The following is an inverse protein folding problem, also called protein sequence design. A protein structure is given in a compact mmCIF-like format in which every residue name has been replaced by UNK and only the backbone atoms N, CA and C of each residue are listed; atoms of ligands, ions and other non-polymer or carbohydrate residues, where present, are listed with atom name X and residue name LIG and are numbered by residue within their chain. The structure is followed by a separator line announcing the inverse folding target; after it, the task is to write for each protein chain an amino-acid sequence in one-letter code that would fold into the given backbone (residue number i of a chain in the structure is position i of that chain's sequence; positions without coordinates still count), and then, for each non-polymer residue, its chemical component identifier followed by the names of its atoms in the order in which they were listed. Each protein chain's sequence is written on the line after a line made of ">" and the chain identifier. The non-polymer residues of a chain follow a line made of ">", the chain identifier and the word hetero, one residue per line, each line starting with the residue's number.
data_IF_419519033718
#
_entry.id   IF_419519033718
#
_cell.length_a   1.000
_cell.length_b   1.000
_cell.length_c   1.000
_cell.angle_alpha   90.00
_cell.angle_beta   90.00
_cell.angle_gamma   90.00
#
_symmetry.space_group_name_H-M   'P 1'
#
loop_
_entity.id
_entity.type
_entity.pdbx_description
1 polymer ?
#
# COMPACT_ATOMS: atom_id res chain seq x y z
N UNK A 1 36.22 27.61 0.98
CA UNK A 1 35.10 27.55 1.32
C UNK A 1 34.71 28.93 2.30
N UNK A 2 33.23 29.33 2.21
CA UNK A 2 33.25 30.74 3.31
C UNK A 2 32.01 29.61 4.34
N UNK A 3 32.58 30.62 5.44
CA UNK A 3 32.20 29.71 6.57
C UNK A 3 30.63 29.82 6.54
N UNK A 4 29.77 30.25 6.15
CA UNK A 4 28.21 29.95 6.01
C UNK A 4 28.18 28.97 5.14
N UNK A 5 28.91 28.34 4.67
CA UNK A 5 28.83 27.02 3.87
C UNK A 5 29.33 25.80 4.54
N UNK A 6 30.13 26.43 5.90
CA UNK A 6 30.29 24.86 6.54
C UNK A 6 29.42 24.98 7.65
N UNK A 7 28.48 26.50 7.89
CA UNK A 7 27.10 26.06 8.72
C UNK A 7 26.15 25.61 8.21
N UNK A 8 26.46 25.94 6.70
CA UNK A 8 24.98 24.94 6.12
C UNK A 8 25.06 23.77 6.06
N UNK A 9 26.43 23.27 5.99
CA UNK A 9 26.79 21.68 6.03
C UNK A 9 26.48 21.49 7.32
N UNK A 10 26.80 21.39 8.25
CA UNK A 10 26.69 21.33 9.71
C UNK A 10 25.01 21.72 9.93
N UNK A 11 24.08 22.27 9.44
CA UNK A 11 22.72 22.33 9.79
C UNK A 11 21.95 21.20 9.32
N UNK A 12 22.68 21.33 7.45
CA UNK A 12 22.10 19.41 6.78
C UNK A 12 22.24 18.32 7.62
N UNK A 13 23.40 18.46 7.97
CA UNK A 13 23.87 17.23 8.72
C UNK A 13 22.85 16.88 10.13
N UNK A 14 23.23 17.90 11.03
CA UNK A 14 21.95 18.34 12.04
C UNK A 14 20.73 17.69 11.80
N UNK A 15 19.84 18.41 10.41
CA UNK A 15 18.54 18.37 10.67
C UNK A 15 18.19 16.74 9.98
N UNK A 16 18.90 16.34 9.17
CA UNK A 16 19.40 14.66 8.72
C UNK A 16 19.61 13.83 10.21
N UNK A 17 20.40 14.37 11.21
CA UNK A 17 20.21 13.26 12.39
C UNK A 17 19.14 13.77 13.25
N UNK A 18 18.55 14.89 13.26
CA UNK A 18 16.92 14.95 14.00
C UNK A 18 15.66 14.34 13.25
N UNK A 19 16.12 14.34 11.93
CA UNK A 19 14.78 13.12 11.05
C UNK A 19 15.34 12.01 11.46
N UNK A 20 16.14 11.22 11.42
CA UNK A 20 16.76 10.04 11.80
C UNK A 20 16.26 9.38 12.68
N UNK A 21 16.51 10.53 14.11
CA UNK A 21 15.99 10.56 15.71
C UNK A 21 14.54 9.76 15.57
N UNK A 22 13.69 11.15 14.61
CA UNK A 22 12.31 10.92 15.17
C UNK A 22 11.62 10.01 13.43
N UNK A 23 12.45 9.58 13.24
CA UNK A 23 11.91 8.78 11.99
C UNK A 23 10.37 7.54 12.23
N UNK A 24 10.68 7.44 14.07
CA UNK A 24 9.56 6.55 13.97
C UNK A 24 8.10 7.40 14.12
N UNK A 25 8.26 8.61 14.79
CA UNK A 25 6.93 9.02 14.72
C UNK A 25 7.12 9.90 13.28
N UNK A 26 7.57 10.22 12.34
CA UNK A 26 7.07 10.58 11.17
C UNK A 26 6.37 9.09 10.40
N UNK A 27 6.80 8.06 10.62
CA UNK A 27 6.19 6.49 10.12
C UNK A 27 4.77 6.71 10.81
N UNK A 28 4.18 7.30 12.12
CA UNK A 28 3.25 6.80 12.84
C UNK A 28 2.26 8.10 12.10
N UNK A 29 2.72 9.37 11.88
CA UNK A 29 2.60 10.65 11.47
C UNK A 29 1.52 10.41 10.46
N UNK A 30 2.80 9.49 9.28
CA UNK A 30 2.37 8.53 8.04
C UNK A 30 1.29 7.94 7.84
N UNK A 31 1.24 6.95 8.83
CA UNK A 31 0.14 6.13 9.17
C UNK A 31 -1.00 6.84 9.23
N UNK A 32 -1.21 7.60 9.83
CA UNK A 32 -2.15 8.50 10.06
C UNK A 32 -2.90 9.19 9.04
N UNK A 33 -1.83 9.85 8.25
CA UNK A 33 -2.45 10.36 6.95
C UNK A 33 -3.16 9.12 5.86
N UNK A 34 -1.95 7.95 5.78
CA UNK A 34 -2.66 6.78 5.07
C UNK A 34 -4.69 7.00 5.71
N UNK A 35 -4.59 6.60 7.13
CA UNK A 35 -5.94 6.14 7.76
C UNK A 35 -6.57 7.35 7.62
N UNK A 36 -6.61 8.98 8.14
CA UNK A 36 -7.33 9.87 7.71
C UNK A 36 -7.80 10.37 6.01
N UNK A 37 -7.00 9.53 4.96
CA UNK A 37 -7.02 9.41 4.07
C UNK A 37 -8.70 8.35 3.47
N UNK A 38 -8.35 7.33 4.17
CA UNK A 38 -9.31 6.41 3.92
C UNK A 38 -10.43 6.77 4.95
N UNK A 39 -10.56 7.03 5.47
CA UNK A 39 -11.83 7.30 6.99
C UNK A 39 -12.31 8.88 5.95
N UNK A 40 -11.32 9.54 5.17
CA UNK A 40 -12.19 11.18 4.82
C UNK A 40 -12.84 10.10 3.31
N UNK A 41 -12.51 9.42 2.83
CA UNK A 41 -13.59 8.85 1.94
C UNK A 41 -14.86 7.80 2.58
N UNK A 42 -14.62 7.09 3.24
CA UNK A 42 -15.95 7.14 4.39
C UNK A 42 -16.58 7.57 4.67
N UNK A 43 -16.05 8.89 5.28
CA UNK A 43 -17.05 10.29 5.47
C UNK A 43 -17.75 10.88 4.51
N UNK A 44 -16.95 11.39 3.53
CA UNK A 44 -17.99 11.78 2.31
C UNK A 44 -18.77 10.54 1.80
N UNK A 45 -18.35 9.34 1.98
CA UNK A 45 -19.73 8.66 1.33
C UNK A 45 -20.95 8.99 2.25
N UNK A 46 -20.45 8.61 3.31
CA UNK A 46 -21.62 8.79 4.70
C UNK A 46 -22.58 9.98 4.31
N UNK A 47 -22.09 10.74 4.15
CA UNK A 47 -22.19 11.97 4.21
C UNK A 47 -23.44 12.14 2.61
N UNK A 48 -22.93 11.42 1.83
CA UNK A 48 -23.73 11.73 0.20
C UNK A 48 -24.99 10.70 0.79
N UNK A 49 -24.45 9.49 0.78
CA UNK A 49 -25.53 8.52 1.34
C UNK A 49 -26.70 8.71 2.57
N UNK A 50 -26.52 9.19 3.48
CA UNK A 50 -26.85 9.34 4.47
C UNK A 50 -27.46 11.11 4.94
N UNK A 51 -26.71 11.56 4.31
CA UNK A 51 -26.79 13.56 4.33
C UNK A 51 -26.95 14.25 5.46
N UNK A 52 -25.82 13.27 5.81
CA UNK A 52 -25.14 13.95 7.43
C UNK A 52 -24.25 14.94 7.01
N UNK A 53 -24.30 15.88 8.67
CA UNK A 53 -23.24 16.45 8.67
C UNK A 53 -21.92 16.31 8.56
N UNK A 54 -20.94 17.29 8.50
CA UNK A 54 -19.77 16.85 8.22
C UNK A 54 -19.01 16.11 9.23
N UNK A 55 -19.09 16.99 10.63
CA UNK A 55 -18.81 16.41 12.27
C UNK A 55 -19.52 15.02 12.10
N UNK A 56 -20.41 15.01 11.81
CA UNK A 56 -21.44 13.65 12.57
C UNK A 56 -20.85 12.68 11.55
N UNK A 57 -20.38 12.60 10.17
CA UNK A 57 -19.81 11.53 9.63
C UNK A 57 -18.36 10.97 9.72
N UNK A 58 -18.00 11.99 10.28
CA UNK A 58 -16.11 11.95 10.63
C UNK A 58 -16.48 11.15 12.20
N UNK A 59 -17.18 11.62 12.98
CA UNK A 59 -17.22 10.99 13.96
C UNK A 59 -17.87 9.32 13.85
N UNK A 60 -18.28 9.56 13.20
CA UNK A 60 -19.11 7.47 13.08
C UNK A 60 -18.05 6.70 12.23
N UNK A 61 -16.95 7.70 11.51
CA UNK A 61 -16.25 6.74 10.42
C UNK A 61 -15.17 6.50 11.92
N UNK A 62 -14.77 7.30 12.56
CA UNK A 62 -13.50 7.17 13.84
C UNK A 62 -14.34 6.17 14.39
N UNK A 63 -15.33 6.27 15.24
CA UNK A 63 -15.89 5.07 15.66
C UNK A 63 -16.11 3.71 15.22
N UNK A 64 -16.40 3.75 13.59
CA UNK A 64 -16.77 2.58 12.83
C UNK A 64 -15.30 1.84 13.08
N UNK A 65 -13.88 3.15 12.81
CA UNK A 65 -12.34 2.61 12.95
C UNK A 65 -12.11 1.63 14.21
N UNK A 66 -13.02 2.28 15.29
CA UNK A 66 -11.89 1.71 16.36
C UNK A 66 -13.47 0.64 16.86
N UNK A 67 -14.37 0.86 16.52
CA UNK A 67 -15.39 -0.61 16.74
C UNK A 67 -14.38 -1.71 16.07
N UNK A 68 -14.19 -1.67 14.57
CA UNK A 68 -13.42 -2.58 13.64
C UNK A 68 -11.78 -3.06 14.42
N UNK A 69 -11.43 -2.08 14.78
CA UNK A 69 -10.16 -2.54 15.63
C UNK A 69 -9.99 -3.31 16.58
N UNK A 70 -11.20 -3.12 17.84
CA UNK A 70 -11.29 -3.95 18.69
C UNK A 70 -12.28 -4.96 17.92
N UNK A 71 -12.87 -5.31 17.65
CA UNK A 71 -13.30 -6.60 16.74
C UNK A 71 -12.27 -7.37 16.23
N UNK A 72 -11.25 -6.66 15.55
CA UNK A 72 -10.15 -7.32 15.28
C UNK A 72 -9.64 -7.54 15.83
N UNK A 73 -9.12 -7.19 17.03
CA UNK A 73 -8.32 -7.20 18.37
C UNK A 73 -8.76 -8.65 18.95
N UNK A 74 -10.62 -8.32 19.45
CA UNK A 74 -11.28 -9.47 20.09
C UNK A 74 -11.05 -11.02 19.07
N UNK A 75 -11.40 -10.46 17.89
CA UNK A 75 -11.02 -12.00 17.36
C UNK A 75 -9.95 -12.75 16.77
N UNK A 76 -8.81 -11.68 16.96
CA UNK A 76 -7.33 -12.34 16.49
C UNK A 76 -6.54 -12.78 18.21
N UNK A 77 -6.58 -11.87 19.26
CA UNK A 77 -5.88 -12.27 20.29
C UNK A 77 -5.91 -12.88 20.86
N UNK A 78 -7.52 -13.08 21.64
CA UNK A 78 -7.52 -14.66 22.57
C UNK A 78 -7.69 -15.70 21.82
N UNK A 79 -7.97 -16.27 20.87
CA UNK A 79 -8.03 -17.46 19.74
C UNK A 79 -6.75 -17.20 19.75
N UNK A 80 -5.51 -16.75 19.31
CA UNK A 80 -4.30 -17.16 18.96
C UNK A 80 -3.47 -17.13 19.96
N UNK A 81 -3.85 -16.68 21.75
CA UNK A 81 -3.42 -16.76 22.84
C UNK A 81 -3.49 -18.13 23.01
N UNK A 82 -4.88 -18.90 23.17
CA UNK A 82 -4.85 -20.25 23.37
C UNK A 82 -4.46 -21.34 22.15
N UNK A 83 -4.33 -20.93 20.87
CA UNK A 83 -3.48 -21.79 20.01
C UNK A 83 -2.25 -21.91 20.58
N UNK A 84 -1.51 -21.09 20.83
CA UNK A 84 -0.33 -20.95 20.70
C UNK A 84 -0.14 -21.73 22.05
N UNK A 85 -0.79 -21.90 22.74
CA UNK A 85 -0.54 -22.50 24.30
C UNK A 85 -0.71 -24.10 23.97
N UNK A 86 -1.63 -24.41 23.08
CA UNK A 86 -1.36 -25.62 22.11
C UNK A 86 -0.92 -26.14 21.26
N UNK A 87 0.06 -24.96 20.86
CA UNK A 87 1.02 -25.31 19.66
C UNK A 87 2.44 -25.83 20.25
N UNK A 88 2.68 -24.72 21.30
CA UNK A 88 4.02 -25.38 22.13
C UNK A 88 3.60 -26.87 22.76
N UNK A 89 2.53 -27.09 23.19
CA UNK A 89 2.64 -28.19 24.37
C UNK A 89 2.20 -29.42 23.13
N UNK A 90 1.65 -29.15 22.03
CA UNK A 90 1.08 -30.53 21.07
C UNK A 90 2.52 -30.16 19.79
N UNK A 91 3.40 -29.22 19.48
CA UNK A 91 4.70 -29.28 18.50
C UNK A 91 5.14 -30.92 18.18
N UNK A 92 5.85 -31.10 20.09
CA UNK A 92 6.44 -32.51 19.35
C UNK A 92 5.96 -33.43 18.79
N UNK A 93 4.03 -33.73 19.48
CA UNK A 93 3.42 -34.78 19.15
C UNK A 93 3.39 -34.54 17.06
N UNK A 94 3.27 -33.32 16.88
CA UNK A 94 3.13 -33.08 15.32
C UNK A 94 4.69 -33.25 14.51
N UNK A 95 5.30 -32.85 15.39
CA UNK A 95 6.95 -33.85 14.61
C UNK A 95 7.09 -35.21 14.22
N UNK A 96 6.76 -35.72 15.88
CA UNK A 96 6.49 -37.31 15.78
C UNK A 96 5.30 -37.70 14.56
N UNK A 97 4.25 -37.63 14.53
CA UNK A 97 3.55 -37.74 12.97
C UNK A 97 4.02 -37.53 11.68
N UNK A 98 4.75 -36.48 12.05
CA UNK A 98 5.43 -36.40 10.60
C UNK A 98 6.55 -37.23 10.45
N UNK A 99 7.53 -37.56 11.27
CA UNK A 99 8.57 -38.87 10.67
C UNK A 99 7.34 -39.95 10.98
N UNK A 100 6.56 -40.52 10.99
CA UNK A 100 5.64 -41.48 11.36
C UNK A 100 5.51 -41.62 9.99
N UNK A 101 5.22 -40.60 9.16
CA UNK A 101 4.19 -40.45 8.15
C UNK A 101 5.40 -40.25 6.81
N UNK A 102 6.43 -39.82 7.17
CA UNK A 102 7.69 -39.94 6.21
C UNK A 102 8.29 -41.69 6.47
N UNK A 103 8.71 -42.03 7.14
CA UNK A 103 8.65 -43.81 7.36
C UNK A 103 7.63 -44.27 6.71
N UNK A 104 6.16 -44.05 6.51
CA UNK A 104 5.27 -44.84 5.85
C UNK A 104 4.74 -44.66 4.68
N UNK A 105 5.60 -43.35 4.18
CA UNK A 105 5.90 -42.67 2.11
C UNK A 105 7.03 -43.93 2.46
N UNK A 106 7.94 -43.56 2.80
CA UNK A 106 9.50 -44.55 2.27
C UNK A 106 9.28 -46.23 2.71
N UNK A 107 8.65 -46.44 3.36
CA UNK A 107 8.12 -48.19 3.21
C UNK A 107 6.87 -48.35 1.98
N UNK A 108 5.97 -47.82 1.77
CA UNK A 108 5.35 -47.87 0.50
C UNK A 108 6.32 -47.88 -0.63
N UNK A 109 6.72 -46.66 -0.61
CA UNK A 109 7.58 -46.09 -1.57
C UNK A 109 9.13 -46.94 -1.97
N UNK A 110 9.81 -47.44 -1.15
CA UNK A 110 10.80 -47.96 -1.27
C UNK A 110 11.32 -49.83 -2.02
N UNK A 111 10.01 -49.87 -2.73
CA UNK A 111 10.21 -51.17 -3.83
C UNK A 111 10.33 -50.55 -5.13
N UNK A 112 9.99 -49.19 -5.71
CA UNK A 112 10.47 -48.46 -6.97
C UNK A 112 11.10 -47.43 -6.91
N UNK A 113 11.24 -46.66 -6.36
CA UNK A 113 11.96 -45.29 -6.03
C UNK A 113 13.12 -45.17 -5.30
N UNK A 114 13.16 -45.91 -4.16
CA UNK A 114 14.59 -46.02 -3.60
C UNK A 114 16.02 -45.79 -3.64
N UNK A 115 16.15 -45.47 -5.18
CA UNK A 115 17.69 -45.29 -5.07
C UNK A 115 17.86 -43.57 -5.94
N UNK A 116 16.93 -42.81 -5.75
CA UNK A 116 16.84 -41.73 -6.14
C UNK A 116 16.53 -40.39 -5.51
N UNK A 117 15.90 -40.71 -3.96
CA UNK A 117 15.57 -39.53 -3.16
C UNK A 117 16.86 -39.72 -2.84
N UNK A 118 17.27 -38.19 -2.23
CA UNK A 118 18.50 -37.51 -1.41
C UNK A 118 17.85 -38.27 -0.16
N UNK A 119 18.25 -38.72 0.76
CA UNK A 119 17.99 -38.85 2.32
C UNK A 119 17.69 -37.34 2.48
N UNK A 120 16.20 -37.30 2.76
CA UNK A 120 15.56 -35.94 3.07
C UNK A 120 15.37 -36.39 4.79
N UNK A 121 16.59 -35.97 5.54
CA UNK A 121 16.74 -36.66 6.91
C UNK A 121 15.85 -35.13 7.37
N UNK A 122 14.60 -35.66 7.61
CA UNK A 122 13.56 -34.86 8.44
C UNK A 122 14.31 -33.97 9.72
N UNK A 123 15.04 -35.02 10.46
CA UNK A 123 16.06 -34.55 11.39
C UNK A 123 16.28 -33.45 11.32
N UNK A 124 17.31 -33.52 10.05
CA UNK A 124 18.20 -31.99 9.66
C UNK A 124 17.07 -30.66 9.21
N UNK A 125 16.03 -31.05 8.78
CA UNK A 125 15.20 -30.07 8.06
C UNK A 125 14.45 -29.38 9.66
N UNK A 126 14.14 -30.29 10.90
CA UNK A 126 13.82 -30.22 11.35
C UNK A 126 14.78 -29.38 13.05
N UNK A 127 15.85 -29.86 12.69
CA UNK A 127 17.18 -28.66 13.24
C UNK A 127 17.19 -27.75 12.64
N UNK A 128 16.91 -26.83 11.47
CA UNK A 128 17.45 -25.85 10.77
C UNK A 128 15.98 -25.54 11.07
N UNK A 129 14.57 -25.82 11.11
CA UNK A 129 13.46 -25.30 11.16
C UNK A 129 13.35 -25.05 13.06
N UNK A 130 13.81 -25.56 13.68
CA UNK A 130 13.64 -24.87 14.87
C UNK A 130 14.51 -24.06 15.78
N UNK A 131 15.06 -23.04 15.05
CA UNK A 131 15.58 -21.75 15.45
C UNK A 131 14.40 -20.84 14.89
N UNK A 132 14.44 -20.99 13.41
CA UNK A 132 13.22 -20.05 12.96
C UNK A 132 11.49 -20.41 13.63
N UNK A 133 11.41 -21.41 14.25
CA UNK A 133 10.37 -21.82 14.72
C UNK A 133 10.48 -21.16 16.18
N UNK A 134 11.75 -21.26 16.94
CA UNK A 134 11.51 -20.41 18.43
C UNK A 134 11.68 -19.50 18.30
N UNK A 135 12.18 -18.62 17.22
CA UNK A 135 12.28 -17.48 16.66
C UNK A 135 10.59 -16.79 16.60
N UNK A 136 9.95 -17.34 15.84
CA UNK A 136 8.31 -17.24 15.64
C UNK A 136 7.93 -16.99 17.04
N UNK A 137 7.56 -18.52 17.48
CA UNK A 137 7.18 -18.42 18.69
C UNK A 137 7.67 -17.87 19.97
N UNK A 138 9.13 -17.43 20.17
CA UNK A 138 9.71 -16.31 20.73
C UNK A 138 8.75 -14.72 20.72
N UNK A 139 9.04 -14.57 19.25
CA UNK A 139 8.32 -13.03 18.63
C UNK A 139 6.99 -13.14 19.26
N UNK A 140 6.25 -14.26 18.56
CA UNK A 140 4.39 -14.28 18.92
C UNK A 140 4.75 -13.69 20.82
N UNK A 141 5.73 -14.50 21.56
CA UNK A 141 4.90 -14.75 22.80
C UNK A 141 5.75 -12.82 23.25
N UNK A 142 6.68 -12.31 22.68
CA UNK A 142 7.08 -10.71 22.71
C UNK A 142 6.11 -10.29 22.21
N UNK A 143 5.51 -10.20 21.40
CA UNK A 143 4.22 -9.44 20.50
C UNK A 143 3.05 -9.19 21.72
N UNK A 144 2.75 -10.43 22.30
CA UNK A 144 1.81 -10.48 23.23
C UNK A 144 2.00 -10.05 24.83
N UNK A 145 3.43 -10.01 25.17
CA UNK A 145 4.31 -9.16 25.90
C UNK A 145 4.14 -7.45 25.97
N UNK A 146 4.59 -7.46 24.57
CA UNK A 146 4.38 -5.45 24.67
C UNK A 146 3.20 -5.08 23.85
N UNK A 147 2.05 -5.75 24.41
CA UNK A 147 0.76 -5.20 23.82
C UNK A 147 0.25 -3.92 24.40
N UNK A 148 0.64 -3.59 25.78
CA UNK A 148 0.67 -2.31 25.70
C UNK A 148 1.01 -0.83 25.22
N UNK A 149 2.64 -1.63 24.38
CA UNK A 149 3.14 -0.51 23.52
C UNK A 149 2.15 -1.07 22.00
N UNK A 150 1.76 -1.91 21.78
CA UNK A 150 0.71 -1.91 20.58
C UNK A 150 0.23 -0.80 20.97
N UNK A 151 -1.17 -0.91 21.90
CA UNK A 151 -2.21 -0.63 22.01
C UNK A 151 -1.47 1.25 22.32
N UNK A 152 -0.60 1.54 23.04
CA UNK A 152 -0.72 3.04 22.79
C UNK A 152 0.01 3.50 21.53
N UNK A 153 0.81 3.29 20.62
CA UNK A 153 1.46 3.52 19.15
C UNK A 153 -0.16 3.84 18.33
N UNK A 154 -0.82 2.43 18.69
CA UNK A 154 -2.48 2.65 17.85
C UNK A 154 -2.92 3.70 18.46
N UNK A 155 -3.47 4.03 19.80
CA UNK A 155 -3.84 5.48 20.40
C UNK A 155 -3.69 6.27 19.46
N UNK A 156 -2.11 6.45 19.62
CA UNK A 156 -1.68 7.82 19.37
C UNK A 156 -1.67 8.34 17.42
N UNK A 157 -2.05 7.04 16.73
CA UNK A 157 -2.05 7.12 15.44
C UNK A 157 -3.51 7.53 15.03
N UNK A 158 -4.13 6.59 15.84
CA UNK A 158 -6.19 7.48 16.20
C UNK A 158 -5.83 8.89 16.67
N UNK A 159 -5.43 9.15 17.16
CA UNK A 159 -5.50 10.56 17.77
C UNK A 159 -5.02 11.59 17.01
N UNK A 160 -3.88 11.16 15.89
CA UNK A 160 -3.33 12.21 15.17
C UNK A 160 -4.21 11.61 13.64
N UNK A 161 -4.72 10.36 13.29
CA UNK A 161 -5.58 10.94 12.27
C UNK A 161 -6.90 11.36 12.28
N UNK A 162 -7.55 11.47 13.87
CA UNK A 162 -8.53 12.65 14.31
C UNK A 162 -8.35 13.67 13.87
N UNK A 163 -7.20 14.43 14.63
CA UNK A 163 -6.50 15.58 14.13
C UNK A 163 -6.75 15.75 12.95
N UNK A 164 -5.61 15.06 12.10
CA UNK A 164 -5.51 15.29 10.45
C UNK A 164 -6.72 15.61 9.63
N UNK A 165 -8.31 14.52 10.19
CA UNK A 165 -9.50 14.37 9.22
C UNK A 165 -10.12 15.76 9.96
N UNK A 166 -10.24 16.31 11.45
CA UNK A 166 -10.76 17.79 11.66
C UNK A 166 -10.61 18.72 10.94
N UNK A 167 -8.99 18.87 10.63
CA UNK A 167 -8.70 19.56 9.95
C UNK A 167 -7.67 19.85 8.79
N UNK A 168 -7.87 18.92 7.71
CA UNK A 168 -7.02 18.69 6.95
C UNK A 168 -6.46 19.77 6.09
N UNK A 169 -6.88 21.48 6.13
CA UNK A 169 -6.48 21.97 5.32
C UNK A 169 -5.60 23.02 6.03
N UNK A 170 -5.17 23.16 7.21
CA UNK A 170 -4.62 23.78 7.89
C UNK A 170 -2.72 22.75 8.10
N UNK A 171 -3.14 21.77 8.42
CA UNK A 171 -1.73 20.43 8.23
C UNK A 171 -1.36 20.99 6.79
N UNK A 172 -2.27 20.74 5.41
CA UNK A 172 -1.52 20.75 3.98
C UNK A 172 -0.88 22.26 4.10
N UNK A 173 -1.58 23.23 4.47
CA UNK A 173 -0.88 24.77 4.44
C UNK A 173 0.62 24.90 5.31
N UNK A 174 0.58 24.29 6.69
CA UNK A 174 1.89 23.99 7.26
C UNK A 174 2.72 23.22 6.44
N UNK A 175 2.33 22.27 6.16
CA UNK A 175 3.48 21.75 5.35
C UNK A 175 4.00 22.43 3.98
N UNK A 176 2.95 22.63 3.11
CA UNK A 176 3.48 23.61 1.92
C UNK A 176 4.26 24.85 2.37
N UNK A 177 3.89 25.70 3.53
CA UNK A 177 5.18 26.56 3.88
C UNK A 177 6.18 26.66 3.88
N UNK A 178 6.43 25.32 4.12
CA UNK A 178 7.98 24.26 4.46
C UNK A 178 8.75 25.00 3.16
N UNK A 179 7.58 24.93 1.93
CA UNK A 179 8.47 25.45 0.57
C UNK A 179 8.64 26.64 0.49
N UNK A 180 9.62 27.10 -0.81
CA UNK A 180 10.26 28.51 -1.17
C UNK A 180 8.43 29.09 -1.94
N UNK A 181 7.93 30.03 -2.03
CA UNK A 181 6.91 30.77 -2.24
C UNK A 181 6.73 30.78 -4.23
N UNK A 182 8.10 30.48 -4.70
CA UNK A 182 7.57 30.51 -6.32
C UNK A 182 7.08 28.94 -6.49
N UNK A 183 7.08 27.88 -5.68
CA UNK A 183 6.85 26.50 -5.61
C UNK A 183 5.75 25.93 -4.76
N UNK A 184 5.02 26.87 -4.07
CA UNK A 184 3.94 26.15 -3.29
C UNK A 184 2.80 25.67 -3.77
N UNK A 185 2.53 26.54 -5.26
CA UNK A 185 1.59 26.54 -5.95
C UNK A 185 1.76 25.00 -6.75
N UNK A 186 2.52 24.63 -7.06
CA UNK A 186 3.24 23.24 -7.26
C UNK A 186 3.17 22.11 -6.06
N UNK A 187 3.73 22.15 -5.30
CA UNK A 187 3.52 21.43 -3.93
C UNK A 187 2.12 20.98 -3.87
N UNK A 188 1.34 22.26 -3.69
CA UNK A 188 -0.39 21.91 -3.90
C UNK A 188 -0.77 20.73 -4.81
N UNK A 189 -0.22 20.99 -6.15
CA UNK A 189 -0.97 19.77 -6.41
C UNK A 189 -0.21 18.55 -6.84
N UNK A 190 1.04 18.24 -6.32
CA UNK A 190 1.98 17.41 -5.92
C UNK A 190 1.02 16.70 -4.96
N UNK A 191 0.26 17.46 -3.79
CA UNK A 191 -0.21 16.57 -2.60
C UNK A 191 -1.58 16.13 -3.12
N UNK A 192 -2.26 16.75 -4.14
CA UNK A 192 -3.64 16.32 -4.59
C UNK A 192 -3.62 14.66 -5.13
N UNK A 193 -2.63 14.75 -5.98
CA UNK A 193 -2.09 13.58 -6.99
C UNK A 193 -1.47 12.71 -5.83
N UNK A 194 -1.16 12.78 -4.48
CA UNK A 194 -0.70 12.26 -3.40
C UNK A 194 -1.92 11.45 -2.61
N UNK A 195 -2.64 12.47 -2.53
CA UNK A 195 -4.00 12.32 -1.92
C UNK A 195 -5.24 11.19 -2.55
N UNK A 196 -4.92 11.32 -4.35
CA UNK A 196 -5.59 10.26 -5.00
C UNK A 196 -5.08 9.38 -5.32
N UNK A 197 -4.01 9.28 -5.08
CA UNK A 197 -3.25 7.82 -5.34
C UNK A 197 -3.06 6.86 -4.63
N UNK A 198 -2.82 7.13 -3.07
CA UNK A 198 -3.36 7.13 -1.84
C UNK A 198 -4.51 6.45 -1.52
N UNK A 199 -5.71 7.42 -1.94
CA UNK A 199 -6.95 6.82 -1.55
C UNK A 199 -7.45 5.97 -2.66
N UNK A 200 -6.49 5.38 -4.15
CA UNK A 200 -7.42 4.63 -5.09
C UNK A 200 -6.56 3.32 -4.62
N UNK A 201 -4.95 3.34 -3.97
CA UNK A 201 -4.33 2.36 -3.05
C UNK A 201 -5.18 1.76 -2.15
N UNK A 202 -5.73 2.54 -0.83
CA UNK A 202 -6.72 2.48 0.30
C UNK A 202 -7.65 1.59 0.00
N UNK A 203 -8.17 1.62 -1.31
CA UNK A 203 -9.32 1.23 -1.60
C UNK A 203 -8.96 -0.63 -2.65
N UNK A 204 -8.33 -0.28 -3.07
CA UNK A 204 -7.75 -1.69 -3.73
C UNK A 204 -6.80 -2.51 -2.35
N UNK A 205 -6.48 -2.05 -1.42
CA UNK A 205 -6.25 -2.87 -0.27
C UNK A 205 -7.36 -3.35 0.28
N UNK A 206 -8.03 -2.29 0.64
CA UNK A 206 -9.69 -3.15 1.30
C UNK A 206 -9.87 -3.91 0.32
N UNK A 207 -10.06 -3.95 -0.69
CA UNK A 207 -10.91 -4.74 -1.67
C UNK A 207 -9.80 -6.18 -1.73
N UNK A 208 -8.78 -6.57 -1.65
CA UNK A 208 -7.93 -7.46 -1.80
C UNK A 208 -7.90 -8.06 -0.35
N UNK A 209 -7.47 -7.50 1.15
CA UNK A 209 -7.60 -7.92 2.25
C UNK A 209 -9.09 -8.60 2.50
N UNK A 210 -10.56 -7.80 2.14
CA UNK A 210 -11.57 -8.32 2.14
C UNK A 210 -11.90 -9.71 1.27
N UNK A 211 -11.13 -9.76 -0.22
CA UNK A 211 -11.48 -11.10 -0.45
C UNK A 211 -10.71 -12.02 -0.12
N UNK A 212 -9.26 -11.95 -0.55
CA UNK A 212 -8.31 -12.71 0.29
C UNK A 212 -9.25 -13.16 1.73
N UNK A 213 -9.53 -12.84 2.79
CA UNK A 213 -10.12 -13.12 4.02
C UNK A 213 -11.24 -14.28 3.57
N UNK A 214 -12.17 -13.49 2.89
CA UNK A 214 -13.11 -14.57 2.50
C UNK A 214 -13.12 -15.72 1.82
N UNK A 215 -12.03 -15.56 0.68
CA UNK A 215 -11.94 -16.86 0.20
C UNK A 215 -11.05 -18.19 1.16
N UNK A 216 -10.03 -17.46 2.12
CA UNK A 216 -9.56 -17.94 3.33
C UNK A 216 -10.43 -18.90 4.26
N UNK A 217 -11.62 -17.81 4.74
CA UNK A 217 -12.47 -18.50 5.74
C UNK A 217 -13.68 -19.83 4.80
N UNK A 218 -13.47 -19.65 3.43
CA UNK A 218 -14.49 -20.69 3.00
C UNK A 218 -13.60 -22.02 2.89
N UNK A 219 -12.47 -21.43 2.54
CA UNK A 219 -11.29 -22.62 2.05
C UNK A 219 -10.92 -23.42 3.79
N UNK A 220 -11.03 -22.71 4.63
CA UNK A 220 -10.76 -23.37 5.89
C UNK A 220 -11.84 -23.73 6.44
N UNK A 221 -12.88 -23.07 6.29
CA UNK A 221 -13.77 -23.92 6.35
C UNK A 221 -14.53 -25.74 6.17
N UNK A 222 -14.23 -25.42 4.91
CA UNK A 222 -14.29 -26.86 4.36
C UNK A 222 -13.21 -28.18 4.62
N UNK A 223 -11.99 -27.78 4.75
CA UNK A 223 -11.65 -28.07 5.65
C UNK A 223 -11.37 -28.64 6.76
N UNK A 224 -11.83 -28.46 7.88
CA UNK A 224 -12.26 -28.25 9.05
C UNK A 224 -11.43 -27.97 9.99
N UNK A 225 -10.41 -26.68 9.43
CA UNK A 225 -9.21 -26.53 10.39
C UNK A 225 -9.96 -25.42 11.59
N UNK A 226 -9.58 -25.39 12.74
CA UNK A 226 -9.79 -24.95 14.06
C UNK A 226 -9.62 -23.35 13.87
N UNK A 227 -11.29 -22.58 14.17
CA UNK A 227 -10.83 -21.24 14.19
C UNK A 227 -10.28 -20.64 12.84
N UNK A 228 -11.64 -21.11 12.28
CA UNK A 228 -11.24 -20.33 10.72
C UNK A 228 -11.27 -19.12 10.01
N UNK A 229 -12.19 -18.59 11.21
CA UNK A 229 -12.82 -16.85 10.72
C UNK A 229 -11.66 -16.01 11.25
N UNK A 230 -10.42 -16.66 12.50
CA UNK A 230 -9.46 -15.96 13.50
C UNK A 230 -7.86 -16.13 11.89
N UNK A 231 -8.02 -17.06 11.36
CA UNK A 231 -6.65 -17.41 10.48
C UNK A 231 -7.58 -16.43 9.04
N UNK A 232 -8.74 -16.78 8.55
CA UNK A 232 -8.78 -15.72 7.61
C UNK A 232 -8.82 -14.27 7.94
N UNK A 233 -9.22 -13.84 8.91
CA UNK A 233 -9.08 -12.27 9.18
C UNK A 233 -7.74 -11.88 9.43
N UNK A 234 -6.81 -12.91 9.51
CA UNK A 234 -5.21 -12.53 9.54
C UNK A 234 -4.56 -12.54 8.19
N UNK A 235 -5.30 -13.82 7.89
CA UNK A 235 -4.78 -14.00 5.62
C UNK A 235 -4.93 -12.34 5.29
N UNK A 236 -6.20 -11.89 5.57
CA UNK A 236 -6.77 -10.58 4.91
C UNK A 236 -5.88 -9.84 5.34
N UNK A 237 -5.91 -9.32 6.90
CA UNK A 237 -5.10 -8.07 7.38
C UNK A 237 -3.14 -7.70 6.59
N UNK A 238 -2.69 -9.58 6.79
CA UNK A 238 -2.02 -9.86 6.44
C UNK A 238 -1.04 -9.11 5.05
N UNK A 239 -2.40 -9.74 3.94
CA UNK A 239 -2.18 -9.44 2.48
C UNK A 239 -1.92 -8.42 2.32
N UNK A 240 -2.18 -7.23 3.55
CA UNK A 240 -1.75 -5.18 3.34
C UNK A 240 0.03 -5.48 2.83
N UNK A 241 0.52 -6.43 3.32
CA UNK A 241 1.98 -6.59 3.16
C UNK A 241 1.92 -8.02 1.58
N UNK A 242 2.63 -7.55 0.25
CA UNK A 242 2.33 -8.18 -1.12
C UNK A 242 3.68 -9.31 -0.43
N UNK A 243 2.98 -10.75 -1.01
CA UNK A 243 4.43 -11.80 -1.13
C UNK A 243 4.56 -12.69 0.50
N UNK A 244 5.13 -11.74 1.25
CA UNK A 244 5.91 -11.74 2.54
C UNK A 244 4.20 -12.13 3.32
N UNK A 245 2.81 -11.70 3.68
CA UNK A 245 1.71 -11.73 4.06
C UNK A 245 1.42 -13.04 4.22
N UNK A 246 0.58 -12.83 2.56
CA UNK A 246 0.27 -14.46 2.74
C UNK A 246 1.57 -15.81 2.92
N UNK A 247 2.75 -15.59 2.83
CA UNK A 247 3.68 -16.82 3.37
C UNK A 247 3.20 -16.93 5.17
N UNK A 248 3.48 -15.54 5.68
CA UNK A 248 3.03 -15.69 6.85
C UNK A 248 2.16 -16.17 7.38
N UNK A 249 0.73 -16.08 6.78
CA UNK A 249 -0.30 -16.32 7.48
C UNK A 249 -0.98 -17.95 7.21
N UNK A 250 -0.16 -18.47 6.07
CA UNK A 250 -0.41 -19.72 5.97
C UNK A 250 0.06 -20.57 7.28
N UNK A 251 1.20 -20.40 7.98
CA UNK A 251 1.80 -20.62 8.76
C UNK A 251 1.19 -21.21 10.37
N UNK A 252 0.19 -20.66 10.71
CA UNK A 252 -0.47 -20.91 11.81
C UNK A 252 -1.77 -21.99 11.12
N UNK A 253 -2.42 -22.22 10.51
CA UNK A 253 -3.73 -22.99 10.00
C UNK A 253 -3.05 -24.49 9.38
N UNK A 254 -1.56 -24.16 8.89
CA UNK A 254 -1.38 -25.64 8.71
C UNK A 254 -0.62 -26.31 9.58
N UNK A 255 0.31 -25.14 10.49
CA UNK A 255 0.86 -25.98 11.76
C UNK A 255 -0.34 -26.80 12.75
N UNK A 256 -1.59 -25.97 12.77
CA UNK A 256 -3.26 -26.27 13.80
C UNK A 256 -3.55 -27.78 12.79
N UNK A 257 -3.41 -27.52 11.56
CA UNK A 257 -3.89 -29.11 10.81
C UNK A 257 -2.91 -30.26 10.62
N UNK A 258 -1.85 -29.60 10.83
CA UNK A 258 -0.58 -30.69 10.79
C UNK A 258 -0.79 -31.92 12.66
N UNK A 259 -1.71 -31.11 13.39
CA UNK A 259 -2.04 -32.00 14.72
C UNK A 259 -3.25 -32.88 14.65
N UNK A 260 -3.77 -32.31 13.64
CA UNK A 260 -4.59 -33.56 12.88
C UNK A 260 -4.26 -34.44 12.21
N UNK A 261 -4.16 -34.41 11.20
CA UNK A 261 -3.54 -35.21 9.83
C UNK A 261 -2.68 -34.86 9.08
N UNK A 262 -1.30 -35.14 8.37
CA UNK A 262 0.02 -34.74 7.72
C UNK A 262 -1.03 -33.93 6.32
N UNK A 263 -1.74 -35.14 5.78
CA UNK A 263 -2.35 -34.45 4.37
C UNK A 263 -3.29 -33.20 4.72
N UNK A 264 -4.07 -33.16 5.75
CA UNK A 264 -4.30 -31.76 6.22
C UNK A 264 -3.79 -30.75 6.10
N UNK A 265 -2.68 -30.92 6.36
CA UNK A 265 -1.51 -29.58 6.32
C UNK A 265 -1.09 -29.59 4.73
N UNK A 266 -1.21 -30.46 4.41
CA UNK A 266 -0.66 -30.58 2.46
C UNK A 266 -1.76 -29.62 1.72
N UNK A 267 -3.01 -30.00 2.18
CA UNK A 267 -4.44 -29.32 1.66
C UNK A 267 -4.26 -27.73 1.89
N UNK A 268 -4.27 -27.70 3.24
CA UNK A 268 -3.99 -26.06 3.47
C UNK A 268 -3.30 -25.50 2.71
N UNK A 269 -2.01 -25.92 2.91
CA UNK A 269 -0.92 -25.37 1.75
C UNK A 269 -1.29 -25.05 0.48
N UNK A 270 -2.07 -26.22 -0.30
CA UNK A 270 -2.37 -26.12 -1.65
C UNK A 270 -3.91 -25.14 -1.70
N UNK A 271 -4.49 -25.02 -0.20
CA UNK A 271 -5.35 -23.70 -0.69
C UNK A 271 -4.96 -22.59 -0.84
N UNK A 272 -3.55 -22.56 0.13
CA UNK A 272 -3.41 -20.95 -0.10
C UNK A 272 -2.23 -20.59 -1.05
N UNK A 273 -1.99 -21.59 -1.71
CA UNK A 273 -0.94 -21.41 -3.09
C UNK A 273 -2.29 -21.06 -3.79
N UNK A 274 -3.27 -21.86 -4.16
CA UNK A 274 -4.30 -21.57 -5.08
C UNK A 274 -5.05 -19.98 -4.52
N UNK A 275 -5.03 -19.51 -3.81
CA UNK A 275 -5.56 -18.10 -3.34
C UNK A 275 -4.52 -17.24 -3.19
N UNK A 276 -2.85 -17.73 -3.38
CA UNK A 276 -1.76 -16.91 -3.72
C UNK A 276 -2.05 -16.57 -5.57
N UNK A 277 -2.51 -17.52 -5.93
CA UNK A 277 -2.47 -17.88 -7.77
C UNK A 277 -3.58 -16.80 -8.16
N UNK A 278 -4.75 -16.98 -7.42
CA UNK A 278 -5.94 -16.24 -7.92
C UNK A 278 -5.72 -14.57 -7.26
N UNK A 279 -4.57 -14.34 -6.12
CA UNK A 279 -4.44 -13.21 -6.09
C UNK A 279 -3.44 -12.42 -7.28
N UNK A 280 -2.50 -13.03 -7.36
CA UNK A 280 -1.49 -12.99 -8.26
C UNK A 280 -2.32 -12.42 -9.91
N UNK A 281 -2.63 -13.61 -10.39
CA UNK A 281 -2.68 -13.32 -11.21
C UNK A 281 -5.14 -13.34 -12.10
N UNK A 282 -5.64 -13.06 -11.31
CA UNK A 282 -6.83 -12.45 -11.59
C UNK A 282 -7.10 -10.81 -10.43
N UNK A 283 -6.78 -11.01 -9.18
CA UNK A 283 -7.29 -10.13 -8.38
C UNK A 283 -6.36 -9.09 -8.53
N UNK A 284 -5.25 -8.91 -7.89
CA UNK A 284 -4.26 -7.81 -9.03
C UNK A 284 -4.45 -6.96 -9.62
N UNK A 285 -4.51 -7.78 -11.29
CA UNK A 285 -4.75 -7.24 -12.46
C UNK A 285 -6.13 -6.16 -12.52
N UNK A 286 -6.86 -6.84 -11.91
CA UNK A 286 -8.10 -6.08 -11.80
C UNK A 286 -8.04 -4.95 -10.80
N UNK A 287 -7.84 -5.11 -9.57
CA UNK A 287 -7.66 -3.86 -8.55
C UNK A 287 -6.31 -2.74 -8.83
N UNK A 288 -5.34 -3.23 -9.71
CA UNK A 288 -3.90 -2.60 -10.01
C UNK A 288 -4.13 -1.37 -11.67
N UNK A 289 -5.27 -2.41 -12.42
CA UNK A 289 -5.68 -2.13 -13.87
C UNK A 289 -6.16 -0.37 -13.17
N UNK A 290 -6.53 0.25 -12.14
CA UNK A 290 -7.21 1.70 -11.93
C UNK A 290 -5.82 2.41 -10.99
N UNK A 291 -4.50 1.55 -10.72
CA UNK A 291 -3.71 2.34 -9.98
C UNK A 291 -2.68 2.61 -10.66
N UNK A 292 -1.31 3.44 -10.19
CA UNK A 292 -0.25 3.46 -10.46
C UNK A 292 0.50 2.04 -10.74
N UNK A 293 0.77 1.67 -11.85
CA UNK A 293 1.63 0.78 -11.93
C UNK A 293 2.93 0.53 -11.10
N UNK A 294 2.94 -0.13 -10.17
CA UNK A 294 4.39 -0.17 -9.63
C UNK A 294 4.99 -1.27 -9.91
N UNK A 295 6.18 -1.41 -10.94
CA UNK A 295 7.06 -2.59 -11.15
C UNK A 295 7.55 -3.17 -10.12
N UNK A 296 7.03 -4.78 -10.08
CA UNK A 296 7.64 -6.05 -8.43
C UNK A 296 8.54 -5.58 -8.62
N UNK A 297 9.82 -5.51 -9.10
CA UNK A 297 11.34 -5.23 -8.88
C UNK A 297 11.23 -3.80 -7.61
N UNK A 298 10.86 -2.98 -7.90
CA UNK A 298 10.27 -1.61 -7.09
C UNK A 298 9.91 -1.93 -5.84
N UNK A 299 8.70 -2.74 -5.93
CA UNK A 299 7.63 -3.14 -4.60
C UNK A 299 8.63 -3.85 -3.41
N UNK A 300 9.32 -5.02 -3.85
CA UNK A 300 9.97 -5.67 -3.49
C UNK A 300 11.48 -5.42 -2.75
N UNK A 301 12.57 -4.35 -3.54
CA UNK A 301 13.18 -4.04 -2.84
C UNK A 301 13.21 -2.27 -1.97
N UNK A 302 11.86 -1.84 -2.20
CA UNK A 302 11.17 -0.66 -1.13
C UNK A 302 10.27 -1.50 0.14
N UNK A 303 10.25 -2.61 0.14
CA UNK A 303 9.67 -3.61 1.18
C UNK A 303 11.10 -3.72 1.61
N UNK A 304 11.97 -4.41 1.67
CA UNK A 304 13.31 -4.84 1.91
C UNK A 304 14.26 -3.60 2.85
N UNK A 305 13.84 -2.56 2.05
CA UNK A 305 14.08 -0.87 2.53
C UNK A 305 13.75 -0.79 4.14
N UNK A 306 12.18 -0.29 3.46
CA UNK A 306 11.70 -0.22 4.85
C UNK A 306 11.40 -1.14 5.99
N UNK A 307 11.44 -2.20 5.77
CA UNK A 307 11.93 -3.18 6.61
C UNK A 307 13.12 -3.10 7.28
N UNK A 308 14.24 -3.20 6.87
CA UNK A 308 15.14 -2.99 7.35
C UNK A 308 15.79 -1.74 8.52
N UNK A 309 14.72 -0.56 7.57
CA UNK A 309 15.08 0.69 8.14
C UNK A 309 14.19 1.47 9.23
N UNK A 310 13.06 0.61 9.27
CA UNK A 310 11.70 0.86 9.97
C UNK A 310 11.47 -0.22 10.61
N UNK A 311 11.58 -1.37 10.51
CA UNK A 311 11.23 -2.90 11.19
C UNK A 311 9.94 -2.94 10.64
N UNK A 312 8.97 -3.65 11.35
CA UNK A 312 7.54 -3.88 11.01
C UNK A 312 6.74 -3.19 10.21
N UNK A 313 6.80 -1.55 11.01
CA UNK A 313 6.02 -0.64 11.18
C UNK A 313 6.33 -0.04 9.48
N UNK A 314 7.38 -0.09 9.07
CA UNK A 314 7.86 -0.01 7.49
C UNK A 314 7.64 -0.72 7.07
N UNK A 315 7.59 -1.95 7.05
CA UNK A 315 7.20 -3.08 6.07
C UNK A 315 5.91 -2.86 5.34
N UNK A 316 5.13 -2.64 6.85
CA UNK A 316 3.69 -2.50 6.51
C UNK A 316 3.24 -1.22 5.79
N UNK A 317 3.88 -0.47 6.10
CA UNK A 317 3.78 1.11 4.96
C UNK A 317 3.91 1.03 3.96
N UNK A 318 5.22 -0.03 3.69
CA UNK A 318 6.00 0.15 2.48
C UNK A 318 5.34 0.38 1.14
N UNK A 319 4.40 -0.33 0.92
CA UNK A 319 3.41 0.26 -0.41
C UNK A 319 3.33 1.71 -0.30
N UNK A 320 1.96 2.31 0.55
CA UNK A 320 1.84 3.71 0.53
C UNK A 320 3.30 4.47 0.08
N UNK A 321 4.12 4.30 1.18
CA UNK A 321 5.28 4.88 0.90
C UNK A 321 5.68 5.07 -0.33
N UNK A 322 5.89 4.10 -1.18
CA UNK A 322 6.65 4.03 -2.62
C UNK A 322 5.38 4.31 -3.70
N UNK A 323 4.44 4.32 -3.02
CA UNK A 323 2.89 4.84 -3.92
C UNK A 323 3.22 6.61 -3.87
N UNK A 324 3.66 7.02 -2.79
CA UNK A 324 3.78 8.79 -2.51
C UNK A 324 5.13 8.93 -3.13
N UNK A 325 6.29 7.99 -3.27
CA UNK A 325 7.72 8.51 -3.77
C UNK A 325 7.38 8.72 -5.16
N UNK A 326 6.89 7.38 -5.80
CA UNK A 326 6.48 7.26 -7.22
C UNK A 326 6.15 8.94 -7.34
N UNK A 327 4.69 9.32 -6.68
CA UNK A 327 4.20 10.44 -7.06
C UNK A 327 4.90 11.76 -7.46
N UNK A 328 5.84 11.53 -6.35
CA UNK A 328 6.70 12.78 -5.94
C UNK A 328 8.27 12.75 -7.14
N UNK A 329 8.32 11.80 -7.51
CA UNK A 329 9.67 11.31 -8.41
C UNK A 329 8.96 11.87 -10.09
N UNK A 330 7.78 11.32 -10.25
CA UNK A 330 7.12 11.36 -11.70
C UNK A 330 6.75 13.04 -11.40
N UNK A 331 6.37 13.75 -10.43
CA UNK A 331 5.57 14.78 -10.35
C UNK A 331 6.89 16.08 -10.43
N UNK A 332 8.21 15.96 -9.62
CA UNK A 332 8.96 16.91 -9.08
C UNK A 332 9.93 16.67 -10.03
N UNK A 333 10.81 15.21 -9.83
CA UNK A 333 11.85 14.72 -10.85
C UNK A 333 11.67 14.93 -12.01
N UNK A 334 10.72 13.77 -12.85
CA UNK A 334 10.63 13.67 -14.09
C UNK A 334 9.63 14.93 -14.83
N UNK A 335 8.59 15.74 -14.70
CA UNK A 335 8.12 17.09 -15.32
C UNK A 335 8.96 17.90 -15.36
N UNK A 336 9.52 18.44 -13.85
CA UNK A 336 9.89 19.74 -13.71
C UNK A 336 11.10 19.80 -13.71
N UNK A 337 12.19 18.68 -13.64
CA UNK A 337 13.80 18.73 -13.82
C UNK A 337 13.73 18.02 -15.24
N UNK A 338 13.85 16.59 -15.15
CA UNK A 338 14.22 16.12 -16.67
C UNK A 338 13.37 16.33 -17.85
N UNK A 339 12.20 16.28 -17.87
CA UNK A 339 11.84 17.11 -19.35
C UNK A 339 11.91 18.59 -19.70
N UNK A 340 12.14 19.56 -18.36
CA UNK A 340 12.40 20.61 -18.47
C UNK A 340 13.88 20.84 -19.50
N UNK A 341 14.91 19.97 -18.92
CA UNK A 341 16.86 19.92 -19.05
C UNK A 341 16.59 19.75 -20.88
N UNK A 342 15.56 19.02 -21.22
CA UNK A 342 15.86 19.22 -23.01
C UNK A 342 15.11 20.56 -24.13
N UNK A 343 14.07 20.94 -23.12
CA UNK A 343 13.65 22.43 -23.44
C UNK A 343 14.76 23.70 -23.16
N UNK A 344 15.88 23.37 -24.04
CA UNK A 344 16.82 24.49 -24.18
C UNK A 344 16.15 25.13 -25.70
N UNK A 345 15.28 26.47 -25.26
CA UNK A 345 15.18 27.26 -25.98
C UNK A 345 15.91 27.37 -27.51
N UNK A 346 17.35 27.41 -27.31
CA UNK A 346 18.32 27.46 -28.28
C UNK A 346 18.55 26.47 -29.35
N UNK A 347 18.20 25.37 -28.40
CA UNK A 347 18.57 23.68 -29.15
C UNK A 347 16.70 23.31 -29.92
N UNK A 348 15.77 23.64 -29.33
CA UNK A 348 14.27 23.84 -30.29
C UNK A 348 14.43 24.75 -31.35
N UNK A 349 14.81 26.21 -31.22
CA UNK A 349 14.94 26.82 -32.08
C UNK A 349 16.24 26.13 -33.70
N UNK A 350 17.82 25.60 -32.94
CA UNK A 350 18.40 25.08 -34.25
C UNK A 350 18.00 23.93 -34.85
N UNK A 351 16.82 23.11 -34.17
CA UNK A 351 16.13 22.19 -34.76
C UNK A 351 15.25 22.67 -35.66
N UNK A 352 14.03 23.79 -35.69
CA UNK A 352 13.41 24.08 -36.51
C UNK A 352 13.82 25.30 -37.45
N UNK A 353 15.54 25.39 -36.97
CA UNK A 353 16.16 26.18 -38.19
C UNK A 353 16.75 25.16 -39.35
N UNK A 354 17.13 24.01 -38.80
CA UNK A 354 17.96 22.83 -39.23
C UNK A 354 16.55 22.00 -40.04
N UNK A 355 15.75 21.78 -39.43
CA UNK A 355 13.93 21.53 -39.99
C UNK A 355 13.70 22.24 -41.51
N UNK A 356 13.79 23.74 -41.17
CA UNK A 356 13.15 24.38 -42.33
C UNK A 356 14.48 24.72 -43.08
N UNK A 357 15.16 24.25 -43.35
CA UNK A 357 17.01 24.40 -44.28
C UNK A 357 16.54 22.67 -44.85
N UNK A 358 16.29 22.13 -44.47
CA UNK A 358 16.02 21.03 -44.64
C UNK A 358 15.23 20.49 -45.83
N UNK A 359 13.86 21.34 -45.63
CA UNK A 359 12.79 21.79 -46.21
C UNK A 359 12.86 22.43 -47.65
N UNK A 360 13.52 23.60 -47.25
CA UNK A 360 14.18 24.34 -48.42
C UNK A 360 15.33 23.51 -49.50
N UNK A 361 16.02 22.42 -49.00
CA UNK A 361 17.20 22.08 -49.68
C UNK A 361 16.52 21.07 -50.34
N UNK A 362 15.00 20.26 -50.09
CA UNK A 362 14.22 19.55 -50.57
C UNK A 362 13.30 20.13 -51.94
N UNK A 363 13.43 21.32 -52.05
CA UNK A 363 12.29 21.82 -52.68
C UNK A 363 10.95 21.86 -53.15
N UNK A 364 10.68 21.69 -51.53
CA UNK A 364 9.31 21.85 -51.27
C UNK A 364 8.92 23.18 -50.98
N UNK A 365 9.08 24.21 -52.55
CA UNK A 365 8.64 24.99 -52.14
C UNK A 365 6.79 25.65 -52.06
N UNK A 366 6.58 26.49 -51.17
CA UNK A 366 5.32 27.03 -50.65
C UNK A 366 4.61 26.96 -51.36
N UNK A 367 3.70 26.15 -51.76
CA UNK A 367 2.63 26.05 -52.38
C UNK A 367 0.97 26.11 -50.98
N UNK A 368 1.35 26.79 -49.99
CA UNK A 368 0.45 26.90 -49.05
C UNK A 368 -0.07 27.68 -48.43
N UNK A 369 0.73 29.15 -48.78
CA UNK A 369 0.33 30.49 -48.46
C UNK A 369 -1.11 31.16 -48.57
N UNK A 370 -1.37 30.70 -49.82
CA UNK A 370 -2.40 31.89 -50.52
C UNK A 370 -3.92 31.19 -50.21
N UNK A 371 -4.93 31.79 -49.36
CA UNK A 371 -5.95 31.61 -48.76
C UNK A 371 -6.69 30.80 -47.54
N UNK A 372 -6.05 31.61 -46.66
CA UNK A 372 -6.67 31.87 -45.46
C UNK A 372 -7.79 33.24 -45.51
N UNK A 373 -9.15 33.02 -46.03
CA UNK A 373 -9.61 34.59 -46.33
C UNK A 373 -9.31 34.95 -44.40
N UNK A 374 -9.16 36.20 -45.25
CA UNK A 374 -9.25 37.45 -43.68
C UNK A 374 -10.67 37.23 -43.39
N UNK A 375 -10.81 37.27 -42.09
CA UNK A 375 -12.20 37.11 -40.96
C UNK A 375 -11.63 38.79 -40.71
N UNK A 376 -12.00 39.89 -41.51
CA UNK A 376 -12.77 40.83 -40.90
C UNK A 376 -13.76 41.07 -40.13
N UNK A 377 -13.29 41.66 -38.96
CA UNK A 377 -14.71 41.44 -37.74
C UNK A 377 -15.76 43.10 -38.40
N UNK A 378 -16.56 42.82 -38.88
CA UNK A 378 -17.16 43.83 -39.47
C UNK A 378 -17.76 44.30 -37.63
N UNK A 379 -17.22 45.87 -37.50
CA UNK A 379 -18.01 46.43 -36.40
C UNK A 379 -18.69 47.71 -37.40
N UNK A 380 -20.34 47.17 -37.58
CA UNK A 380 -21.25 47.80 -37.88
C UNK A 380 -22.09 48.76 -36.54
N UNK A 381 -21.88 49.62 -35.91
CA UNK A 381 -22.44 50.56 -35.42
C UNK A 381 -23.88 50.71 -36.11
N UNK A 382 -24.90 50.62 -35.07
CA UNK A 382 -26.21 50.81 -35.09
C UNK A 382 -26.95 51.08 -34.01
N UNK A 383 -27.27 52.11 -33.76
CA UNK A 383 -27.62 52.62 -32.39
C UNK A 383 -28.78 52.40 -32.78
N UNK A 384 -30.10 52.80 -32.17
CA UNK A 384 -31.51 53.14 -31.74
C UNK A 384 -32.55 52.02 -32.10
N UNK A 385 -33.37 52.11 -31.44
CA UNK A 385 -34.92 52.18 -31.10
C UNK A 385 -35.33 51.08 -30.57
N UNK A 386 -35.93 51.67 -29.37
CA UNK A 386 -37.43 51.71 -28.48
C UNK A 386 -38.46 50.79 -29.10
N UNK A 387 -39.12 50.66 -27.64
CA UNK A 387 -40.71 50.46 -27.56
C UNK A 387 -40.72 49.59 -27.42
N UNK A 388 -41.65 49.37 -26.44
CA UNK A 388 -42.81 48.43 -26.36
C UNK A 388 -43.18 47.18 -25.31
N UNK A 389 -43.58 46.94 -24.42
CA UNK A 389 -44.49 46.35 -23.89
C UNK A 389 -44.74 44.67 -24.01
N UNK A 390 -45.34 44.25 -23.06
CA UNK A 390 -46.44 43.27 -22.65
C UNK A 390 -46.11 41.71 -22.27
N UNK A 391 -46.19 41.75 -21.45
CA UNK A 391 -47.67 40.62 -20.51
C UNK A 391 -47.41 39.71 -21.04
N UNK A 392 -47.84 39.04 -19.61
CA UNK A 392 -48.31 37.63 -19.32
C UNK A 392 -47.74 36.03 -20.09
N UNK A 393 -47.38 35.20 -19.44
CA UNK A 393 -48.56 34.12 -18.12
C UNK A 393 -48.41 32.85 -18.38
N UNK A 394 -48.09 32.28 -18.01
CA UNK A 394 -47.98 31.21 -17.56
C UNK A 394 -46.73 30.24 -16.99
#
# INVERSE_FOLDING_TARGET
>A
MKLGQWIGLLALIASCYILWQIRQALLLLFAAIVLATALNKLARYLQKKFRLKRSIAVLCSITFLFLVFVGLFLIIVPPFALQFQQLTQRAPQGIARLNDWVDQIETRFSGQIGQRLPNLDVNDIMRQLQPLFNQLVGGAGAFVGNTLGVILSFLLVLVLTLMTLADPLSYRKAFIQLFPSFYRRRIEGILDECEIALGRWVIGALISMSVIAFLSLIGLSVLQVPLPLAHAVVAGFLNLIPNIGPTISVIPPMTIALLDTPLKSGLVLILYFLIQQFESNILTPYVMAQQVSLLPAVTLIAQVFFATFFGFLGLLLALPLTVVAQVWIREALIKDILNQWDANPKRLAAIDSAIHEEYESIGVTQSRSEKLPEHKPDISDDADNDDTINNSGL
#
